data_IF_760204350645
#
_entry.id   IF_760204350645
#
_cell.length_a   1.000
_cell.length_b   1.000
_cell.length_c   1.000
_cell.angle_alpha   90.00
_cell.angle_beta   90.00
_cell.angle_gamma   90.00
#
_symmetry.space_group_name_H-M   'P 1'
#
loop_
_entity.id
_entity.type
_entity.pdbx_description
1 polymer ?
#
# COMPACT_ATOMS: atom_id res chain seq x y z
N UNK A 1 -10.18 -4.18 16.47
CA UNK A 1 -11.80 -4.41 15.34
C UNK A 1 -12.23 -3.08 14.61
N UNK A 2 -11.36 -2.65 13.40
CA UNK A 2 -11.87 -1.62 12.87
C UNK A 2 -13.50 -2.07 12.14
N UNK A 3 -14.06 -1.64 12.87
CA UNK A 3 -15.49 -1.95 12.30
C UNK A 3 -16.15 -0.46 12.61
N UNK A 4 -15.57 0.59 11.84
CA UNK A 4 -15.97 2.04 12.12
C UNK A 4 -16.56 2.34 10.90
N UNK A 5 -17.62 2.66 10.65
CA UNK A 5 -17.62 3.57 8.99
C UNK A 5 -16.92 4.14 8.89
N UNK A 6 -16.79 4.05 7.35
CA UNK A 6 -16.20 4.95 6.61
C UNK A 6 -16.47 6.32 6.36
N UNK A 7 -15.49 7.06 7.42
CA UNK A 7 -15.97 8.45 7.40
C UNK A 7 -15.09 9.56 6.41
N UNK A 8 -15.78 10.20 5.32
CA UNK A 8 -15.02 10.70 3.74
C UNK A 8 -15.23 12.40 4.59
N UNK A 9 -13.80 13.06 3.90
CA UNK A 9 -13.89 14.06 3.83
C UNK A 9 -14.53 14.81 2.54
N UNK A 10 -15.00 15.88 2.48
CA UNK A 10 -15.74 16.45 1.41
C UNK A 10 -14.45 16.53 0.43
N UNK A 11 -14.65 16.18 -0.82
CA UNK A 11 -13.56 16.60 -2.03
C UNK A 11 -13.49 18.02 -1.85
N UNK A 12 -13.96 19.21 -2.07
CA UNK A 12 -13.69 20.40 -1.48
C UNK A 12 -12.37 20.45 -0.67
N UNK A 13 -12.57 20.13 1.09
CA UNK A 13 -11.81 19.82 1.92
C UNK A 13 -10.15 19.26 0.92
N UNK A 14 -10.42 18.03 0.53
CA UNK A 14 -9.60 17.50 0.20
C UNK A 14 -8.80 18.29 -1.01
N UNK A 15 -9.07 18.70 -1.58
CA UNK A 15 -8.94 19.71 -2.84
C UNK A 15 -7.96 20.70 -2.34
N UNK A 16 -8.70 21.73 -1.42
CA UNK A 16 -8.09 23.03 -0.72
C UNK A 16 -6.87 22.61 0.08
N UNK A 17 -6.19 21.36 1.20
CA UNK A 17 -5.71 20.55 1.35
C UNK A 17 -4.37 20.29 0.86
N UNK A 18 -4.63 20.09 -0.11
CA UNK A 18 -3.60 19.77 -1.76
C UNK A 18 -2.97 20.86 -1.90
N UNK A 19 -4.19 21.88 -2.37
CA UNK A 19 -3.85 23.40 -3.20
C UNK A 19 -2.71 24.36 -1.90
N UNK A 20 -3.22 24.05 -0.54
CA UNK A 20 -2.40 24.44 0.32
C UNK A 20 -1.17 23.98 0.60
N UNK A 21 -0.63 22.74 0.43
CA UNK A 21 0.38 21.96 0.76
C UNK A 21 1.39 22.29 -1.15
N UNK A 22 0.55 22.43 -2.31
CA UNK A 22 1.81 22.94 -3.25
C UNK A 22 1.65 24.61 -3.38
N UNK A 23 0.89 25.23 -2.25
CA UNK A 23 1.41 26.59 -2.40
C UNK A 23 2.54 27.25 -1.07
N UNK A 24 2.45 26.12 -0.06
CA UNK A 24 3.53 26.40 0.75
C UNK A 24 4.78 25.39 0.79
N UNK A 25 4.64 24.60 0.09
CA UNK A 25 5.73 23.24 0.08
C UNK A 25 6.73 23.74 0.10
N UNK A 26 7.38 24.54 -1.63
CA UNK A 26 8.80 25.30 -1.86
C UNK A 26 9.05 24.40 -2.74
N UNK A 27 10.62 24.38 -2.79
CA UNK A 27 11.26 23.85 -3.54
C UNK A 27 11.64 21.65 -3.09
N UNK A 28 11.38 22.08 -1.33
CA UNK A 28 11.70 20.68 -0.57
C UNK A 28 11.00 19.63 -0.78
N UNK A 29 10.14 19.61 -1.50
CA UNK A 29 9.33 18.18 -1.77
C UNK A 29 8.30 18.29 -3.18
N UNK A 30 8.08 17.45 -3.82
CA UNK A 30 6.91 17.42 -4.80
C UNK A 30 6.41 15.91 -4.45
N UNK A 31 6.32 15.38 -3.37
CA UNK A 31 5.95 14.10 -2.76
C UNK A 31 4.60 14.77 -1.78
N UNK A 32 3.59 14.28 -2.17
CA UNK A 32 2.55 13.60 -1.08
C UNK A 32 1.84 12.61 -0.32
N UNK A 33 1.64 12.05 0.96
CA UNK A 33 1.14 10.83 1.42
C UNK A 33 -0.31 11.07 1.40
N UNK A 34 -1.14 10.11 0.23
CA UNK A 34 -3.00 10.25 1.10
C UNK A 34 -2.59 8.88 1.89
N UNK A 35 -3.29 9.53 3.08
CA UNK A 35 -3.45 8.23 4.54
C UNK A 35 -4.98 7.93 4.08
N UNK A 36 -4.90 7.32 2.89
CA UNK A 36 -6.25 6.10 2.51
C UNK A 36 -5.39 4.69 2.40
N UNK A 37 -6.87 3.57 2.91
CA UNK A 37 -6.43 2.31 3.14
C UNK A 37 -6.95 1.87 1.56
N UNK A 38 -7.54 2.59 1.28
CA UNK A 38 -8.26 2.32 -0.13
C UNK A 38 -8.26 3.20 -1.11
N UNK A 39 -7.53 3.74 -1.37
CA UNK A 39 -7.84 4.72 -2.32
C UNK A 39 -8.08 4.33 -3.82
N UNK A 40 -8.69 4.82 -4.79
CA UNK A 40 -8.83 4.52 -5.91
C UNK A 40 -10.15 3.66 -5.98
N UNK A 41 -11.00 3.01 -4.96
CA UNK A 41 -11.68 2.11 -4.71
C UNK A 41 -13.15 2.63 -4.88
N UNK A 42 -13.50 4.16 -4.59
CA UNK A 42 -14.79 4.64 -4.51
C UNK A 42 -14.45 5.58 -6.10
N UNK A 43 -15.72 5.75 -6.60
CA UNK A 43 -16.02 6.93 -7.26
C UNK A 43 -15.06 8.02 -7.81
N UNK A 44 -15.92 8.53 -6.53
CA UNK A 44 -15.03 10.15 -5.87
C UNK A 44 -13.50 10.04 -5.97
N UNK A 45 -12.48 9.09 -5.79
CA UNK A 45 -11.51 8.92 -6.00
C UNK A 45 -11.00 9.21 -7.53
N UNK A 46 -11.83 9.28 -8.00
CA UNK A 46 -11.42 9.88 -9.73
C UNK A 46 -11.63 11.25 -9.85
N UNK A 47 -12.56 12.10 -9.02
CA UNK A 47 -12.89 13.15 -9.24
C UNK A 47 -11.80 14.21 -8.24
N UNK A 48 -11.34 13.69 -7.14
CA UNK A 48 -10.24 13.53 -6.35
C UNK A 48 -8.96 14.03 -7.20
N UNK A 49 -8.59 12.56 -7.91
CA UNK A 49 -7.82 12.50 -9.52
C UNK A 49 -7.66 13.83 -10.58
N UNK A 50 -9.16 14.03 -10.76
CA UNK A 50 -8.98 15.18 -11.32
C UNK A 50 -8.99 16.64 -10.64
N UNK A 51 -9.16 16.91 -8.89
CA UNK A 51 -8.91 18.17 -8.65
C UNK A 51 -7.04 18.05 -8.81
N UNK A 52 -6.41 16.42 -7.95
CA UNK A 52 -4.92 16.54 -8.44
C UNK A 52 -4.05 17.32 -9.78
N UNK A 53 -4.63 16.78 -10.63
CA UNK A 53 -4.25 17.14 -12.05
C UNK A 53 -4.81 18.22 -11.98
N UNK A 54 -5.67 18.84 -11.89
CA UNK A 54 -5.66 20.43 -11.94
C UNK A 54 -4.60 21.02 -10.95
N UNK A 55 -4.20 20.94 -10.28
CA UNK A 55 -3.15 21.16 -9.33
C UNK A 55 -2.41 20.84 -10.12
N UNK A 56 -1.86 20.27 -10.36
CA UNK A 56 -0.40 19.62 -11.31
C UNK A 56 0.14 20.94 -12.07
N UNK A 57 -1.41 21.22 -13.03
CA UNK A 57 -1.58 22.21 -14.01
C UNK A 57 -1.01 23.45 -13.93
N UNK A 58 -1.23 23.66 -12.42
CA UNK A 58 -1.03 25.32 -11.93
C UNK A 58 0.19 24.85 -11.02
N UNK A 59 0.49 24.23 -10.45
CA UNK A 59 1.95 24.51 -9.82
C UNK A 59 2.76 23.53 -10.10
N UNK A 60 3.27 23.84 -10.99
CA UNK A 60 4.58 22.91 -12.03
C UNK A 60 4.62 21.27 -11.09
N UNK A 61 3.68 21.21 -11.93
CA UNK A 61 3.62 19.53 -11.75
C UNK A 61 3.36 18.80 -10.01
N UNK A 62 3.56 19.76 -9.25
CA UNK A 62 3.15 19.30 -7.77
C UNK A 62 1.88 18.62 -7.97
N UNK A 63 1.17 17.59 -7.19
CA UNK A 63 2.71 16.45 -6.64
C UNK A 63 3.01 15.55 -7.63
N UNK A 64 4.40 15.38 -8.00
CA UNK A 64 5.07 14.87 -8.61
C UNK A 64 4.96 12.60 -8.27
N UNK A 65 4.82 12.58 -6.89
CA UNK A 65 4.40 11.28 -6.82
C UNK A 65 3.30 11.60 -5.40
N UNK A 66 2.46 10.44 -5.91
CA UNK A 66 1.45 10.48 -4.91
C UNK A 66 1.79 9.07 -4.01
N UNK A 67 2.04 9.18 -2.70
CA UNK A 67 2.11 7.55 -2.09
C UNK A 67 0.18 7.45 -1.33
N UNK A 68 0.49 6.27 -1.50
CA UNK A 68 -0.82 5.84 -0.68
C UNK A 68 -0.99 4.17 -0.81
N UNK A 69 -2.34 3.37 -0.42
CA UNK A 69 -2.35 1.94 -0.31
C UNK A 69 -3.39 2.26 -1.70
N UNK A 70 -3.51 1.22 -2.84
CA UNK A 70 -4.85 1.15 -3.17
C UNK A 70 -5.69 0.22 -3.10
N UNK A 71 -6.94 0.41 -2.79
CA UNK A 71 -7.58 -0.76 -2.87
C UNK A 71 -7.31 -1.95 -3.74
N UNK A 72 -7.81 -2.74 -2.97
CA UNK A 72 -7.88 -4.33 -3.50
C UNK A 72 -8.75 -4.58 -4.57
N UNK A 73 -9.59 -4.16 -4.26
CA UNK A 73 -11.23 -4.43 -5.11
C UNK A 73 -11.30 -2.97 -6.38
N UNK A 74 -11.97 -3.29 -7.18
CA UNK A 74 -12.12 -2.29 -8.12
C UNK A 74 -11.11 -1.93 -8.85
N UNK A 75 -10.12 -2.55 -9.63
CA UNK A 75 -9.29 -2.28 -10.20
C UNK A 75 -9.15 -1.77 -11.37
N UNK A 76 -9.81 -1.88 -12.46
CA UNK A 76 -11.03 -1.07 -13.36
C UNK A 76 -10.68 0.34 -12.92
N UNK A 77 -10.97 0.99 -11.99
CA UNK A 77 -10.88 2.32 -10.93
C UNK A 77 -9.35 2.84 -11.00
N UNK A 78 -8.94 1.70 -10.46
CA UNK A 78 -7.61 2.06 -9.98
C UNK A 78 -6.78 2.96 -10.62
N UNK A 79 -6.77 1.28 -12.25
CA UNK A 79 -5.74 1.95 -13.55
C UNK A 79 -6.44 3.32 -13.69
N UNK A 80 -7.84 3.54 -14.05
CA UNK A 80 -8.51 4.85 -14.34
C UNK A 80 -7.58 6.03 -13.36
N UNK A 81 -7.44 5.90 -12.15
CA UNK A 81 -7.41 6.68 -11.40
C UNK A 81 -5.19 6.82 -11.45
N UNK A 82 -4.80 6.19 -11.81
CA UNK A 82 -3.46 5.67 -12.34
C UNK A 82 -3.43 6.43 -13.55
N UNK A 83 -3.66 6.20 -14.74
CA UNK A 83 -3.89 6.78 -16.00
C UNK A 83 -4.21 8.42 -16.14
N UNK A 84 -5.23 8.48 -15.33
CA UNK A 84 -5.58 10.32 -14.80
C UNK A 84 -4.58 10.98 -14.00
N UNK A 85 -3.44 10.64 -13.59
CA UNK A 85 -2.23 10.93 -12.79
C UNK A 85 -1.02 11.20 -13.71
N UNK A 86 -1.00 10.38 -14.86
CA UNK A 86 -0.23 10.30 -15.67
C UNK A 86 1.28 10.01 -14.83
N UNK A 87 1.42 8.89 -14.04
CA UNK A 87 2.17 8.13 -13.38
C UNK A 87 2.69 9.00 -12.19
N UNK A 88 1.97 9.85 -11.97
CA UNK A 88 1.90 10.59 -10.08
C UNK A 88 1.58 9.23 -8.87
N UNK A 89 0.70 8.96 -9.55
CA UNK A 89 0.51 7.65 -8.23
C UNK A 89 1.10 5.98 -9.05
N UNK A 90 1.56 5.61 -7.91
CA UNK A 90 2.60 4.16 -8.09
C UNK A 90 0.95 3.14 -7.71
N UNK A 91 1.05 2.02 -8.43
CA UNK A 91 0.69 1.03 -8.66
C UNK A 91 1.52 0.47 -7.20
N UNK A 92 0.83 0.05 -5.95
CA UNK A 92 1.51 -0.63 -4.96
C UNK A 92 0.31 -1.84 -4.88
N UNK A 93 0.82 -3.22 -4.75
CA UNK A 93 0.42 -4.66 -4.21
C UNK A 93 0.79 -4.93 -3.21
N UNK A 94 0.25 -4.85 -2.20
CA UNK A 94 0.55 -5.63 -0.53
C UNK A 94 0.02 -6.98 -0.70
N UNK A 95 0.73 -7.59 -1.57
CA UNK A 95 0.33 -8.97 -1.57
C UNK A 95 0.18 -10.17 -0.52
N UNK A 96 1.78 -9.44 0.46
CA UNK A 96 1.79 -10.33 1.83
C UNK A 96 2.32 -11.73 1.75
N UNK A 97 2.14 -12.29 0.55
CA UNK A 97 2.11 -13.98 0.60
C UNK A 97 1.72 -14.39 -0.70
N UNK A 98 1.97 -14.91 -1.87
CA UNK A 98 1.65 -16.07 -2.98
C UNK A 98 0.83 -17.59 -2.89
N UNK A 99 1.61 -17.70 -1.13
CA UNK A 99 1.02 -18.95 -1.09
C UNK A 99 -0.30 -19.02 -0.22
N UNK A 100 -1.20 -19.93 -1.11
CA UNK A 100 -2.66 -20.39 -0.93
C UNK A 100 -3.33 -20.80 0.70
N UNK A 101 -2.14 -21.50 1.17
CA UNK A 101 -2.73 -21.82 2.38
C UNK A 101 -1.53 -20.53 3.52
N UNK A 102 -0.68 -20.04 3.00
CA UNK A 102 -0.55 -19.01 4.20
C UNK A 102 -1.40 -18.14 3.87
N UNK A 103 -2.32 -17.79 2.70
CA UNK A 103 -2.81 -16.56 2.81
C UNK A 103 -4.41 -16.88 3.53
N UNK A 104 -4.74 -18.29 3.49
CA UNK A 104 -6.07 -18.83 4.24
C UNK A 104 -5.66 -18.46 5.80
N UNK A 105 -4.69 -18.71 6.25
CA UNK A 105 -4.21 -19.27 7.39
C UNK A 105 -4.20 -17.98 7.89
N UNK A 106 -4.31 -16.63 7.44
CA UNK A 106 -4.52 -15.04 7.98
C UNK A 106 -5.39 -14.46 7.57
N UNK A 107 -6.66 -15.46 6.60
CA UNK A 107 -7.70 -14.87 6.57
C UNK A 107 -7.41 -13.78 5.49
N UNK A 108 -6.52 -14.26 4.55
CA UNK A 108 -6.46 -12.84 3.52
C UNK A 108 -6.72 -13.27 1.81
N UNK A 109 -7.45 -12.17 1.40
CA UNK A 109 -7.45 -13.10 -0.06
C UNK A 109 -6.93 -11.72 -0.98
N UNK A 110 -5.86 -12.05 -1.70
CA UNK A 110 -4.89 -11.62 -2.71
C UNK A 110 -6.06 -11.17 -4.20
N UNK A 111 -5.42 -10.26 -4.92
CA UNK A 111 -5.55 -10.17 -6.19
C UNK A 111 -5.16 -11.67 -7.37
N UNK A 112 -5.64 -12.40 -7.65
CA UNK A 112 -5.29 -13.67 -8.49
C UNK A 112 -3.97 -12.91 -9.05
N UNK A 113 -2.75 -13.60 -9.28
CA UNK A 113 -1.66 -13.71 -9.95
C UNK A 113 -2.32 -13.35 -11.99
N UNK A 114 -3.15 -13.83 -11.98
CA UNK A 114 -3.57 -13.34 -13.47
C UNK A 114 -4.36 -12.38 -13.58
N UNK A 115 -5.06 -11.74 -12.73
CA UNK A 115 -5.63 -10.52 -12.97
C UNK A 115 -4.63 -9.08 -12.73
N UNK A 116 -3.58 -9.50 -12.18
CA UNK A 116 -2.53 -8.99 -11.92
C UNK A 116 -1.37 -8.96 -13.28
N UNK A 117 -1.32 -9.98 -14.38
CA UNK A 117 -0.96 -10.08 -15.49
C UNK A 117 -1.75 -9.42 -16.15
N UNK A 118 -2.92 -9.42 -16.19
CA UNK A 118 -3.96 -8.59 -16.91
C UNK A 118 -3.56 -6.91 -17.16
N UNK A 119 -3.34 -6.81 -15.77
CA UNK A 119 -2.86 -5.42 -15.55
C UNK A 119 -1.86 -4.92 -16.21
N UNK A 120 -0.44 -6.13 -16.32
CA UNK A 120 0.80 -5.48 -16.70
C UNK A 120 1.25 -4.87 -18.24
N UNK A 121 0.42 -5.13 -18.94
CA UNK A 121 0.57 -3.90 -20.70
C UNK A 121 0.12 -2.62 -20.33
N UNK A 122 -0.98 -2.24 -19.40
CA UNK A 122 -1.20 -0.90 -19.30
C UNK A 122 -0.32 -0.35 -18.13
N UNK A 123 0.44 -0.80 -16.92
CA UNK A 123 1.48 -0.21 -16.59
C UNK A 123 2.38 -0.09 -17.08
N UNK A 124 2.94 -1.05 -18.06
CA UNK A 124 4.16 -0.92 -18.51
C UNK A 124 3.89 0.40 -19.87
N UNK A 125 3.18 0.22 -20.09
CA UNK A 125 2.48 1.37 -21.30
C UNK A 125 2.88 3.09 -20.56
N UNK A 126 2.48 2.83 -19.22
CA UNK A 126 1.75 4.35 -18.51
C UNK A 126 4.08 4.64 -18.19
N UNK A 127 4.39 3.89 -17.85
CA UNK A 127 6.18 3.95 -17.45
C UNK A 127 5.85 3.94 -15.85
N UNK A 128 5.27 3.38 -15.71
CA UNK A 128 4.76 3.26 -14.07
C UNK A 128 5.73 2.15 -13.16
N UNK A 129 6.24 2.82 -11.95
CA UNK A 129 6.73 1.71 -11.15
C UNK A 129 6.00 1.17 -10.41
N UNK A 130 6.36 0.18 -9.70
CA UNK A 130 5.29 -0.79 -9.35
C UNK A 130 6.01 -1.58 -7.87
N UNK A 131 5.09 -1.32 -7.26
CA UNK A 131 5.68 -1.73 -5.83
C UNK A 131 4.74 -3.03 -5.03
N UNK A 132 5.40 -3.78 -4.24
CA UNK A 132 4.92 -5.18 -3.71
C UNK A 132 5.72 -5.41 -2.72
N UNK A 133 4.47 -5.44 -1.39
CA UNK A 133 5.01 -5.82 -0.04
C UNK A 133 4.58 -7.01 0.21
N UNK A 134 5.74 -8.06 0.74
CA UNK A 134 5.49 -9.65 1.31
C UNK A 134 5.88 -9.46 2.69
N UNK A 135 5.53 -10.49 3.25
CA UNK A 135 6.05 -10.64 5.10
C UNK A 135 6.77 -11.82 5.30
N UNK A 136 7.83 -11.63 5.71
CA UNK A 136 8.31 -13.07 6.40
C UNK A 136 8.03 -13.29 7.59
N UNK A 137 7.36 -14.81 7.44
CA UNK A 137 7.57 -15.40 8.85
C UNK A 137 5.95 -15.37 9.27
N UNK A 138 5.07 -15.27 7.90
CA UNK A 138 3.88 -15.37 8.50
C UNK A 138 3.53 -16.92 8.93
N UNK A 139 2.20 -17.29 9.49
CA UNK A 139 1.73 -18.32 10.05
C UNK A 139 1.47 -19.38 8.97
N UNK A 140 2.13 -20.66 9.28
CA UNK A 140 2.86 -22.02 7.89
C UNK A 140 3.67 -21.55 7.03
N UNK A 141 3.90 -20.69 6.94
CA UNK A 141 5.04 -20.46 5.90
C UNK A 141 5.91 -20.74 6.18
N UNK A 142 6.52 -21.69 4.54
CA UNK A 142 7.92 -22.16 4.59
C UNK A 142 9.45 -21.05 3.69
N UNK A 143 10.05 -21.51 4.12
CA UNK A 143 11.65 -21.43 3.21
C UNK A 143 10.83 -21.31 1.92
N UNK A 144 10.65 -22.12 1.18
CA UNK A 144 10.25 -22.80 -0.09
C UNK A 144 9.61 -21.89 -0.29
N UNK A 145 8.16 -21.75 0.49
CA UNK A 145 6.96 -20.89 -0.09
C UNK A 145 6.95 -19.76 -0.20
N UNK A 146 7.98 -18.97 0.68
CA UNK A 146 8.39 -17.51 0.35
C UNK A 146 8.99 -17.13 -0.38
N UNK A 147 10.04 -17.92 -0.57
CA UNK A 147 11.04 -17.77 -2.06
C UNK A 147 10.49 -18.19 -3.38
N UNK A 148 9.49 -18.81 -3.43
CA UNK A 148 8.46 -18.98 -4.51
C UNK A 148 7.57 -17.53 -4.79
N UNK A 149 7.15 -17.23 -3.49
CA UNK A 149 6.33 -15.85 -3.97
C UNK A 149 7.32 -14.53 -4.09
N UNK A 150 8.92 -14.45 -3.97
CA UNK A 150 9.61 -13.74 -4.44
C UNK A 150 10.39 -14.17 -6.15
N UNK A 151 10.24 -15.30 -6.51
CA UNK A 151 10.29 -15.76 -7.49
C UNK A 151 9.00 -15.31 -8.63
N UNK A 152 8.14 -15.25 -8.00
CA UNK A 152 6.44 -15.52 -9.07
C UNK A 152 6.64 -13.74 -8.76
N UNK A 153 6.65 -12.81 -8.11
CA UNK A 153 6.97 -11.43 -8.10
C UNK A 153 7.62 -10.98 -9.08
N UNK A 154 9.26 -11.60 -8.99
CA UNK A 154 10.06 -10.91 -10.24
C UNK A 154 10.21 -11.66 -11.39
N UNK A 155 9.47 -12.67 -11.52
CA UNK A 155 8.73 -12.91 -12.86
C UNK A 155 7.76 -12.19 -13.46
N UNK A 156 6.89 -11.27 -12.69
CA UNK A 156 5.97 -10.53 -12.70
C UNK A 156 6.70 -9.16 -13.08
N UNK A 157 7.75 -8.87 -13.49
CA UNK A 157 8.40 -7.59 -13.17
C UNK A 157 8.10 -6.55 -12.41
N UNK A 158 7.74 -6.70 -11.07
CA UNK A 158 8.13 -5.65 -10.28
C UNK A 158 9.28 -5.32 -10.00
N UNK A 159 9.00 -3.81 -10.03
CA UNK A 159 10.04 -2.96 -9.92
C UNK A 159 10.80 -3.03 -8.42
N UNK A 160 9.87 -2.98 -7.21
CA UNK A 160 10.46 -3.12 -5.82
C UNK A 160 10.06 -3.65 -5.27
N UNK A 161 10.45 -4.96 -4.54
CA UNK A 161 9.87 -6.25 -3.70
C UNK A 161 10.09 -5.55 -2.24
N UNK A 162 9.29 -5.09 -1.19
CA UNK A 162 9.88 -4.53 0.44
C UNK A 162 9.24 -6.25 1.15
N UNK A 163 10.37 -6.39 1.72
CA UNK A 163 10.01 -7.66 2.64
C UNK A 163 10.41 -6.70 4.06
N UNK A 164 8.63 -7.36 4.81
CA UNK A 164 8.82 -7.00 5.96
C UNK A 164 9.06 -8.14 6.96
N UNK A 165 9.35 -8.40 8.16
CA UNK A 165 9.25 -9.09 9.39
C UNK A 165 7.81 -9.33 9.70
N UNK A 166 7.40 -10.39 9.76
CA UNK A 166 5.96 -10.54 10.52
C UNK A 166 5.41 -10.12 12.03
N UNK A 167 5.22 -9.03 12.31
CA UNK A 167 5.16 -8.46 13.77
C UNK A 167 3.83 -8.72 14.48
N UNK A 168 4.11 -9.20 15.19
CA UNK A 168 2.46 -9.73 15.87
C UNK A 168 2.13 -8.58 16.96
N UNK A 169 1.03 -8.04 16.70
CA UNK A 169 0.19 -7.14 17.28
C UNK A 169 -0.14 -7.23 18.43
N UNK A 170 -0.33 -6.98 19.57
CA UNK A 170 -1.55 -7.23 20.83
C UNK A 170 -2.90 -7.06 20.11
N UNK A 171 -3.10 -7.62 20.85
CA UNK A 171 -4.84 -8.01 20.54
C UNK A 171 -5.37 -8.41 19.12
N UNK A 172 -4.17 -8.70 18.26
CA UNK A 172 -4.64 -9.30 16.65
C UNK A 172 -5.35 -10.49 17.37
N UNK A 173 -6.09 -11.08 16.33
CA UNK A 173 -6.17 -12.42 16.28
C UNK A 173 -4.71 -13.67 16.64
N UNK A 174 -4.28 -13.01 15.43
CA UNK A 174 -2.50 -13.81 15.86
C UNK A 174 -1.80 -13.65 16.94
N UNK A 175 -2.26 -13.12 18.15
CA UNK A 175 -1.51 -13.02 18.84
C UNK A 175 -2.82 -13.25 20.37
N UNK A 176 -3.62 -14.18 19.92
CA UNK A 176 -4.29 -15.02 21.18
C UNK A 176 -3.83 -15.91 21.37
N UNK A 177 -3.89 -16.50 22.23
CA UNK A 177 -3.04 -17.91 23.08
C UNK A 177 -3.40 -19.43 21.96
N UNK A 178 -4.47 -19.37 21.49
CA UNK A 178 -5.37 -20.12 20.74
C UNK A 178 -4.47 -20.64 18.97
N UNK A 179 -4.66 -19.33 18.32
CA UNK A 179 -3.94 -19.20 17.12
C UNK A 179 -2.35 -19.45 17.48
N UNK A 180 -1.22 -19.16 18.55
CA UNK A 180 -0.18 -19.14 18.73
C UNK A 180 0.23 -20.68 19.16
N UNK A 181 -0.63 -21.41 19.83
CA UNK A 181 -0.59 -22.87 19.82
C UNK A 181 -0.76 -23.56 18.64
N UNK A 182 -1.96 -23.01 17.78
CA UNK A 182 -2.27 -23.85 16.45
C UNK A 182 -1.08 -23.93 15.72
N UNK A 183 -0.22 -22.80 15.28
CA UNK A 183 0.92 -22.60 14.81
C UNK A 183 2.11 -22.22 15.16
N UNK A 184 2.01 -23.16 16.41
CA UNK A 184 3.30 -23.03 16.78
C UNK A 184 4.40 -21.62 17.55
N UNK A 185 3.96 -20.16 17.11
CA UNK A 185 4.13 -19.24 16.93
C UNK A 185 4.89 -18.95 18.33
N UNK A 186 6.18 -18.41 18.26
CA UNK A 186 6.98 -17.92 18.91
C UNK A 186 7.83 -16.65 18.70
N UNK A 187 6.98 -15.69 19.61
CA UNK A 187 7.80 -14.16 19.34
C UNK A 187 9.04 -14.17 20.20
N UNK A 188 9.68 -13.22 19.57
CA UNK A 188 11.34 -12.54 20.11
C UNK A 188 10.69 -11.34 20.04
N UNK A 189 11.50 -10.32 21.01
CA UNK A 189 11.80 -9.31 20.54
C UNK A 189 12.75 -8.52 20.50
N UNK A 190 12.91 -7.49 19.32
CA UNK A 190 13.90 -6.67 18.83
C UNK A 190 13.94 -5.51 19.82
N UNK A 191 15.09 -5.24 20.02
CA UNK A 191 15.09 -3.55 20.23
C UNK A 191 15.29 -2.89 18.96
N UNK A 192 14.60 -2.33 18.84
CA UNK A 192 14.81 -0.56 17.58
C UNK A 192 15.68 -0.23 18.12
N UNK A 193 17.04 0.20 17.33
CA UNK A 193 17.87 1.35 17.65
C UNK A 193 17.32 2.35 16.87
N UNK A 194 16.46 3.23 17.20
CA UNK A 194 16.35 4.36 17.09
C UNK A 194 15.48 5.21 18.42
N UNK A 195 16.00 6.79 18.35
CA UNK A 195 15.83 7.05 19.22
C UNK A 195 14.40 8.04 19.16
N UNK A 196 13.24 7.19 19.73
CA UNK A 196 12.01 7.42 19.38
C UNK A 196 11.26 8.95 19.99
N UNK A 197 12.24 9.10 20.88
CA UNK A 197 11.74 10.94 21.49
C UNK A 197 12.87 10.91 22.63
N UNK A 198 14.17 12.27 22.35
CA UNK A 198 14.26 12.86 23.41
C UNK A 198 13.07 13.54 23.75
N UNK A 199 12.92 13.05 24.99
CA UNK A 199 12.53 13.84 26.21
C UNK A 199 12.77 15.04 26.40
N UNK A 200 12.37 15.87 26.75
CA UNK A 200 12.99 17.45 26.72
C UNK A 200 13.64 17.78 28.10
N UNK A 201 14.21 16.92 28.90
CA UNK A 201 14.57 16.74 29.91
C UNK A 201 15.40 15.73 30.46
N UNK A 202 16.08 15.35 28.97
CA UNK A 202 17.53 14.23 28.70
C UNK A 202 18.03 13.61 28.09
#
# INVERSE_FOLDING_TARGET
PLVQRVNMFSIERVSQEIEYAAKNIGNSSKNILISDLNFGMFPRDLEICSKIKNIQDRYDGFPEQIQTTTGKNNKKQIIQAIEQLDGALRLSMSVQSLDSNVLANVKRSNISTDDFLALAPTIKNIDLGTDSEVILGLPGETFESHVETLRKLVKLDIDHILVFNCMMLMGSEMDSPEYRKKFGIKTKYRVLVRDFAKLSNG
#
